data_IF_996787034045
#
_entry.id   IF_996787034045
#
_cell.length_a   1.000
_cell.length_b   1.000
_cell.length_c   1.000
_cell.angle_alpha   90.00
_cell.angle_beta   90.00
_cell.angle_gamma   90.00
#
_symmetry.space_group_name_H-M   'P 1'
#
loop_
_entity.id
_entity.type
_entity.pdbx_description
1 polymer ?
#
# COMPACT_ATOMS: atom_id res chain seq x y z
N UNK A 1 -16.70 -6.10 23.86
CA UNK A 1 -15.82 -5.74 22.15
C UNK A 1 -15.76 -4.59 21.88
N UNK A 2 -14.60 -3.73 21.61
CA UNK A 2 -15.03 -2.13 21.01
C UNK A 2 -14.63 -2.96 19.74
N UNK A 3 -15.88 -2.86 18.41
CA UNK A 3 -16.32 -3.23 17.23
C UNK A 3 -14.94 -1.95 16.43
N UNK A 4 -14.07 -2.65 16.37
CA UNK A 4 -12.54 -1.86 15.06
C UNK A 4 -13.94 -1.42 14.14
N UNK A 5 -13.84 -0.17 13.68
CA UNK A 5 -14.19 0.12 12.74
C UNK A 5 -13.38 -0.24 11.63
N UNK A 6 -14.29 -0.41 10.92
CA UNK A 6 -13.82 -0.79 9.37
C UNK A 6 -12.96 -0.22 8.85
N UNK A 7 -12.17 -0.25 8.08
CA UNK A 7 -10.85 0.60 7.53
C UNK A 7 -11.07 0.56 6.13
N UNK A 8 -11.74 2.14 5.63
CA UNK A 8 -11.79 2.62 3.83
C UNK A 8 -10.63 3.46 4.33
N UNK A 9 -9.72 2.69 3.50
CA UNK A 9 -8.34 3.58 3.13
C UNK A 9 -7.75 3.90 1.99
N UNK A 10 -6.85 4.88 1.63
CA UNK A 10 -6.40 5.39 0.45
C UNK A 10 -4.84 5.49 0.58
N UNK A 11 -4.65 4.67 -0.53
CA UNK A 11 -2.48 5.31 -0.09
C UNK A 11 -2.67 6.15 -0.97
N UNK A 12 -2.14 7.36 -0.60
CA UNK A 12 -1.81 8.68 -1.44
C UNK A 12 -0.33 9.02 -1.39
N UNK A 13 0.53 8.46 -1.68
CA UNK A 13 1.95 8.68 -1.19
C UNK A 13 2.98 9.24 -2.89
N UNK A 14 2.13 9.79 -3.93
CA UNK A 14 2.47 10.52 -4.92
C UNK A 14 1.28 12.19 -4.36
N UNK A 15 0.90 12.18 -3.07
CA UNK A 15 0.14 13.46 -3.09
C UNK A 15 1.15 14.58 -2.94
N UNK A 16 2.06 14.81 -2.53
CA UNK A 16 3.22 15.58 -2.08
C UNK A 16 3.74 16.06 -3.63
N UNK A 17 3.89 14.91 -4.50
CA UNK A 17 4.23 15.39 -5.79
C UNK A 17 3.80 15.52 -6.45
N UNK A 18 2.43 14.97 -6.78
CA UNK A 18 1.40 16.18 -7.62
C UNK A 18 0.84 17.52 -6.98
N UNK A 19 0.74 17.74 -5.70
CA UNK A 19 0.67 19.03 -4.99
C UNK A 19 1.86 19.99 -6.16
N UNK A 20 3.26 19.61 -5.58
CA UNK A 20 4.15 20.29 -6.07
C UNK A 20 4.17 20.54 -7.53
N UNK A 21 3.96 19.36 -8.52
CA UNK A 21 3.88 19.51 -9.97
C UNK A 21 2.58 20.31 -10.04
N UNK A 22 1.68 21.34 -9.65
CA UNK A 22 0.43 22.01 -10.24
C UNK A 22 -0.61 21.23 -9.61
N UNK A 23 -0.74 19.99 -9.57
CA UNK A 23 -2.07 18.90 -9.48
C UNK A 23 -2.94 19.82 -8.74
N UNK A 24 -4.30 19.46 -8.75
CA UNK A 24 -5.35 19.80 -7.67
C UNK A 24 -6.59 19.06 -7.46
N UNK A 25 -7.33 19.12 -6.42
CA UNK A 25 -8.60 18.63 -6.56
C UNK A 25 -9.56 19.08 -6.00
N UNK A 26 -10.76 18.90 -6.36
CA UNK A 26 -12.15 19.67 -6.62
C UNK A 26 -13.15 18.38 -5.86
N UNK A 27 -14.18 18.91 -4.95
CA UNK A 27 -15.29 18.15 -5.05
C UNK A 27 -16.19 18.33 -5.65
N UNK A 28 -16.96 19.40 -6.16
CA UNK A 28 -17.68 20.41 -7.13
C UNK A 28 -17.26 20.40 -8.50
N UNK A 29 -18.43 20.47 -9.20
CA UNK A 29 -18.40 20.71 -10.46
C UNK A 29 -17.59 21.51 -11.49
N UNK A 30 -17.04 22.52 -10.73
CA UNK A 30 -16.43 23.93 -10.83
C UNK A 30 -14.62 24.10 -10.61
N UNK A 31 -14.18 23.07 -11.80
CA UNK A 31 -13.01 23.23 -11.85
C UNK A 31 -12.24 24.66 -12.47
N UNK A 32 -11.81 25.14 -10.89
CA UNK A 32 -10.65 26.58 -10.69
C UNK A 32 -9.69 26.49 -9.73
N UNK A 33 -8.82 27.12 -9.62
CA UNK A 33 -7.69 27.20 -9.38
C UNK A 33 -8.31 28.17 -7.16
N UNK A 34 -9.39 28.59 -7.81
CA UNK A 34 -9.85 29.15 -6.72
C UNK A 34 -10.74 28.37 -5.60
N UNK A 35 -11.16 27.30 -6.49
CA UNK A 35 -12.02 26.02 -6.08
C UNK A 35 -11.26 24.92 -5.33
N UNK A 36 -10.09 25.00 -5.57
CA UNK A 36 -8.77 23.67 -5.34
C UNK A 36 -9.29 23.74 -3.62
N UNK A 37 -9.42 22.28 -3.46
CA UNK A 37 -9.33 21.60 -1.97
C UNK A 37 -8.22 20.95 -1.93
N UNK A 38 -7.85 20.61 0.02
CA UNK A 38 -7.03 19.60 0.23
C UNK A 38 -7.26 18.34 -0.03
N UNK A 39 -7.12 17.71 -0.38
CA UNK A 39 -7.24 16.17 -0.97
C UNK A 39 -7.79 15.49 0.43
N UNK A 40 -7.15 15.30 1.31
CA UNK A 40 -7.17 14.61 2.58
C UNK A 40 -8.65 15.27 3.00
N UNK A 41 -9.30 16.04 3.41
CA UNK A 41 -10.61 16.70 3.52
C UNK A 41 -11.82 16.04 2.50
N UNK A 42 -11.41 16.24 1.08
CA UNK A 42 -11.83 15.70 0.03
C UNK A 42 -12.54 13.95 0.72
N UNK A 43 -11.22 13.22 0.76
CA UNK A 43 -11.46 11.66 1.18
C UNK A 43 -12.24 11.74 2.66
N UNK A 44 -12.06 12.22 3.62
CA UNK A 44 -12.48 12.42 4.56
C UNK A 44 -14.69 12.59 4.71
N UNK A 45 -14.56 13.45 3.95
CA UNK A 45 -16.03 14.11 3.77
C UNK A 45 -16.89 13.21 2.96
N UNK A 46 -16.23 12.00 2.11
CA UNK A 46 -16.54 10.67 1.63
C UNK A 46 -16.09 9.65 2.35
N UNK A 47 -16.01 9.42 3.62
CA UNK A 47 -16.15 8.37 4.18
C UNK A 47 -14.83 7.75 4.19
N UNK A 48 -13.77 8.16 4.02
CA UNK A 48 -12.22 7.32 4.28
C UNK A 48 -11.67 7.91 5.85
N UNK A 49 -11.32 6.79 6.13
CA UNK A 49 -10.98 7.23 7.65
C UNK A 49 -9.28 6.82 7.59
N UNK A 50 -8.62 6.20 6.52
CA UNK A 50 -7.12 5.81 6.90
C UNK A 50 -6.40 6.19 5.76
N UNK A 51 -4.95 6.14 5.76
CA UNK A 51 -4.33 7.13 4.86
C UNK A 51 -3.29 6.30 5.21
N UNK A 52 -2.69 5.73 3.91
CA UNK A 52 -1.47 4.48 3.82
C UNK A 52 -0.30 5.42 2.94
N UNK A 53 1.33 5.75 3.30
CA UNK A 53 2.11 6.19 3.25
C UNK A 53 3.12 5.17 2.63
N UNK A 54 3.86 5.17 2.06
CA UNK A 54 4.72 4.68 1.61
C UNK A 54 6.06 5.29 2.08
N UNK A 55 7.43 4.80 2.61
CA UNK A 55 8.53 5.39 2.91
C UNK A 55 9.80 4.76 2.12
N UNK A 56 10.55 5.67 1.72
CA UNK A 56 11.79 5.17 0.72
C UNK A 56 13.12 6.10 1.59
N UNK A 57 14.17 5.34 1.59
CA UNK A 57 15.10 5.28 2.48
C UNK A 57 16.01 7.56 2.04
N UNK A 58 16.39 6.95 0.78
CA UNK A 58 16.95 8.56 -0.21
C UNK A 58 16.21 8.37 -1.59
N UNK A 59 15.08 8.86 -1.66
CA UNK A 59 14.97 8.57 -3.20
C UNK A 59 15.12 9.99 -3.86
N UNK A 60 15.51 9.10 -5.09
CA UNK A 60 15.80 10.91 -6.38
C UNK A 60 14.84 11.33 -6.45
N UNK A 61 15.17 12.89 -6.12
CA UNK A 61 13.75 14.00 -5.93
C UNK A 61 13.59 14.15 -4.63
N UNK A 62 13.62 13.29 -3.49
CA UNK A 62 13.02 13.21 -1.78
C UNK A 62 11.74 13.16 -1.79
N UNK A 63 10.97 12.84 -2.55
CA UNK A 63 9.34 12.52 -2.09
C UNK A 63 9.45 11.23 -2.09
N UNK A 64 8.68 10.52 -0.95
CA UNK A 64 8.68 9.64 0.07
C UNK A 64 9.44 9.50 0.77
N UNK A 65 10.69 10.31 1.07
CA UNK A 65 11.84 10.52 2.40
C UNK A 65 11.37 10.87 3.82
N UNK A 66 12.25 10.05 4.54
CA UNK A 66 11.84 10.38 6.08
C UNK A 66 11.00 12.04 5.90
N UNK A 67 11.50 13.03 5.69
CA UNK A 67 11.21 14.57 5.50
C UNK A 67 9.97 15.00 5.64
N UNK A 68 9.47 14.17 4.07
CA UNK A 68 8.22 14.32 3.11
C UNK A 68 7.36 13.65 4.01
N UNK A 69 7.75 12.40 4.31
CA UNK A 69 6.67 11.67 5.31
C UNK A 69 5.97 12.19 6.49
N UNK A 70 6.96 13.11 6.97
CA UNK A 70 6.82 13.76 8.69
C UNK A 70 5.86 14.89 8.40
N UNK A 71 6.24 15.60 7.08
CA UNK A 71 5.00 16.69 6.91
C UNK A 71 3.88 15.72 6.38
N UNK A 72 3.72 15.17 5.77
CA UNK A 72 2.50 14.10 5.71
C UNK A 72 1.69 13.70 6.48
N UNK A 73 2.86 12.92 7.47
CA UNK A 73 2.08 12.47 8.87
C UNK A 73 1.28 13.55 9.50
N UNK A 74 1.96 14.71 9.72
CA UNK A 74 1.07 16.13 10.28
C UNK A 74 -0.18 16.46 9.92
N UNK A 75 -0.40 16.30 8.65
CA UNK A 75 -1.35 16.97 7.43
C UNK A 75 -2.47 15.69 7.58
N UNK A 76 -2.05 14.74 7.74
CA UNK A 76 -3.20 13.11 8.09
C UNK A 76 -3.78 13.33 9.33
N UNK A 77 -2.94 13.63 10.18
CA UNK A 77 -3.39 13.77 11.97
C UNK A 77 -4.13 14.91 12.28
N UNK A 78 -3.82 15.71 11.19
CA UNK A 78 -4.91 17.69 11.50
C UNK A 78 -6.18 17.07 10.63
N UNK A 79 -6.56 16.37 9.52
CA UNK A 79 -7.56 15.69 9.08
C UNK A 79 -8.10 14.61 10.37
N UNK A 80 -7.44 14.32 11.19
CA UNK A 80 -8.39 13.11 12.13
C UNK A 80 -8.47 11.84 11.36
N UNK A 81 -7.49 11.26 10.87
CA UNK A 81 -7.27 10.49 9.66
C UNK A 81 -6.43 9.61 10.62
N UNK A 82 -6.66 8.05 10.26
CA UNK A 82 -5.39 7.02 11.13
C UNK A 82 -4.73 7.14 9.63
N UNK A 83 -3.32 6.30 10.62
CA UNK A 83 -2.04 6.35 9.19
C UNK A 83 -1.41 5.06 9.47
N UNK A 84 -1.15 4.47 8.13
CA UNK A 84 -0.27 3.18 8.21
C UNK A 84 0.93 3.88 7.28
N UNK A 85 1.95 3.48 8.04
CA UNK A 85 3.47 3.65 7.89
C UNK A 85 3.87 2.54 6.68
N UNK A 86 4.02 2.25 5.38
CA UNK A 86 4.87 1.14 4.71
C UNK A 86 6.27 1.51 4.32
N UNK A 87 6.97 0.94 4.80
CA UNK A 87 8.39 0.58 4.81
C UNK A 87 9.16 -0.18 3.80
N UNK A 88 9.60 0.43 2.74
CA UNK A 88 9.83 -0.16 1.35
C UNK A 88 11.21 -0.55 1.78
N UNK A 89 11.75 -0.31 2.60
CA UNK A 89 13.41 -0.66 2.92
C UNK A 89 14.19 -0.06 1.42
N UNK A 90 14.32 0.97 0.96
CA UNK A 90 14.54 0.72 -1.19
C UNK A 90 14.48 2.57 -1.15
N UNK A 91 15.25 2.99 -1.97
CA UNK A 91 15.16 3.82 -2.19
C UNK A 91 14.13 4.40 -3.92
N UNK A 92 13.75 3.16 -3.59
CA UNK A 92 12.76 3.08 -4.76
C UNK A 92 11.59 2.21 -4.73
N UNK A 93 10.60 2.33 -5.62
CA UNK A 93 10.18 0.72 -5.55
C UNK A 93 10.40 -0.42 -4.84
N UNK A 94 9.76 -1.23 -3.83
CA UNK A 94 9.90 -2.72 -3.53
C UNK A 94 9.03 -3.07 -4.06
N UNK A 95 8.86 -4.02 -5.18
CA UNK A 95 7.56 -4.73 -5.64
C UNK A 95 8.00 -6.18 -5.60
N UNK A 96 7.14 -6.91 -6.61
CA UNK A 96 7.61 -8.51 -6.61
C UNK A 96 8.76 -8.93 -7.61
N UNK A 97 9.10 -7.62 -8.47
CA UNK A 97 10.29 -7.86 -9.38
C UNK A 97 11.35 -6.88 -9.05
N UNK A 98 11.47 -6.30 -7.98
CA UNK A 98 12.48 -5.26 -7.38
C UNK A 98 12.40 -5.28 -5.64
N UNK A 99 13.73 -5.61 -5.49
CA UNK A 99 13.77 -5.70 -3.70
C UNK A 99 14.97 -5.13 -3.41
N UNK A 100 15.51 -3.80 -4.45
CA UNK A 100 17.15 -3.26 -4.39
C UNK A 100 17.33 -3.14 -2.63
N UNK A 101 18.35 -2.86 -2.52
CA UNK A 101 19.02 -1.77 -0.82
C UNK A 101 18.80 -0.75 -1.34
N UNK A 102 18.77 0.09 -0.39
CA UNK A 102 18.89 1.55 -0.24
C UNK A 102 20.54 1.55 -0.71
N UNK A 103 20.81 1.89 -1.31
CA UNK A 103 22.07 2.72 -1.63
C UNK A 103 23.53 2.62 -0.65
N UNK A 104 22.98 3.20 0.23
CA UNK A 104 23.66 3.71 1.64
C UNK A 104 24.28 1.88 2.61
N UNK A 105 22.72 0.74 2.04
CA UNK A 105 23.34 -0.37 2.67
C UNK A 105 24.37 -1.21 1.89
N UNK A 106 24.37 -0.98 0.55
CA UNK A 106 24.66 -1.71 -0.51
C UNK A 106 26.27 -2.73 -0.09
N UNK A 107 26.67 -1.89 0.56
CA UNK A 107 28.15 -2.12 1.09
C UNK A 107 27.92 -2.83 2.84
N UNK A 108 26.86 -2.93 3.15
CA UNK A 108 27.03 -3.73 4.70
C UNK A 108 27.14 -5.30 4.29
N UNK A 109 27.56 -5.97 5.54
CA UNK A 109 27.70 -7.22 5.34
C UNK A 109 26.56 -7.57 6.54
N UNK A 110 25.69 -9.01 6.51
CA UNK A 110 24.45 -9.56 6.36
C UNK A 110 23.96 -8.73 8.36
N UNK A 111 25.12 -8.79 8.96
CA UNK A 111 25.03 -8.27 10.47
C UNK A 111 24.58 -6.74 10.36
N UNK A 112 25.38 -6.07 10.35
CA UNK A 112 24.98 -4.57 9.45
C UNK A 112 23.49 -4.39 8.76
N UNK A 113 23.32 -4.74 7.84
CA UNK A 113 22.41 -4.63 7.01
C UNK A 113 21.19 -4.91 8.30
N UNK A 114 21.39 -6.33 8.86
CA UNK A 114 20.05 -6.64 9.94
C UNK A 114 20.10 -5.06 11.12
N UNK A 115 21.25 -4.43 11.25
CA UNK A 115 21.00 -3.09 12.39
C UNK A 115 20.56 -2.34 11.09
N UNK A 116 20.69 -2.28 10.33
CA UNK A 116 20.27 -0.97 9.46
C UNK A 116 18.85 -0.64 9.39
N UNK A 117 18.38 -2.18 9.29
CA UNK A 117 17.04 -2.03 9.09
C UNK A 117 16.09 -2.04 10.64
N UNK A 118 16.85 -2.82 11.70
CA UNK A 118 16.24 -2.12 13.04
C UNK A 118 15.98 -0.81 13.38
N UNK A 119 17.04 -0.52 13.36
CA UNK A 119 17.72 1.29 13.95
C UNK A 119 16.79 1.86 12.82
N UNK A 120 16.78 2.02 11.84
CA UNK A 120 16.19 2.97 10.52
C UNK A 120 14.59 2.66 11.12
N UNK A 121 14.03 1.60 10.95
CA UNK A 121 12.52 1.36 11.32
C UNK A 121 12.49 2.60 12.80
N UNK A 122 13.32 1.51 14.02
CA UNK A 122 13.24 2.67 15.24
C UNK A 122 12.93 4.29 14.81
N UNK A 123 14.13 4.68 14.84
CA UNK A 123 14.19 6.21 14.43
C UNK A 123 13.74 6.47 13.53
N UNK A 124 12.89 6.51 12.73
CA UNK A 124 11.68 6.78 11.42
C UNK A 124 10.11 6.84 12.65
N UNK A 125 9.62 5.45 13.61
CA UNK A 125 9.23 5.75 14.49
C UNK A 125 9.12 6.71 15.54
N UNK A 126 10.02 6.82 15.92
CA UNK A 126 10.47 7.69 17.11
C UNK A 126 10.14 8.59 16.95
N UNK A 127 10.59 9.16 15.26
CA UNK A 127 10.69 10.52 15.25
C UNK A 127 9.01 10.99 14.55
N UNK A 128 8.15 10.35 14.31
CA UNK A 128 6.42 10.23 14.28
C UNK A 128 5.88 10.31 15.42
N UNK A 129 6.59 9.53 16.52
CA UNK A 129 5.94 9.63 17.72
C UNK A 129 6.24 10.67 18.25
N UNK A 130 7.74 11.28 18.29
CA UNK A 130 7.63 12.57 19.15
C UNK A 130 7.30 13.60 18.27
N UNK A 131 7.26 13.54 17.62
CA UNK A 131 6.16 14.90 16.64
C UNK A 131 4.66 14.80 16.67
N UNK A 132 4.31 13.87 17.74
CA UNK A 132 2.49 13.55 17.59
C UNK A 132 2.43 12.78 16.45
N UNK A 133 2.50 12.19 15.50
CA UNK A 133 2.34 11.69 14.63
C UNK A 133 2.43 10.23 14.14
N UNK A 134 2.40 9.35 15.41
CA UNK A 134 2.91 8.30 15.44
C UNK A 134 1.69 7.29 14.37
N UNK A 135 2.37 6.37 13.73
CA UNK A 135 1.43 6.14 12.62
C UNK A 135 0.04 4.35 13.86
N UNK A 136 -0.33 4.55 13.01
CA UNK A 136 -1.77 3.20 14.13
C UNK A 136 -1.23 1.84 13.67
N UNK A 137 -0.08 1.86 12.45
CA UNK A 137 0.18 0.42 11.84
C UNK A 137 1.14 0.88 10.92
N UNK A 138 2.14 0.34 11.12
CA UNK A 138 3.71 -0.10 9.96
C UNK A 138 3.07 -1.29 9.50
N UNK A 139 3.31 -1.25 8.18
CA UNK A 139 4.31 -2.56 6.70
C UNK A 139 5.37 -2.54 6.83
N UNK A 140 6.31 -4.06 6.90
CA UNK A 140 7.45 -4.13 7.37
C UNK A 140 7.50 -5.06 5.76
N UNK A 141 8.61 -4.26 4.95
CA UNK A 141 8.51 -4.19 3.66
C UNK A 141 6.94 -4.06 2.71
N UNK A 142 7.69 -4.19 1.55
CA UNK A 142 6.47 -4.17 0.63
C UNK A 142 6.02 -5.34 -0.54
N UNK A 143 5.06 -6.11 -0.66
CA UNK A 143 4.90 -6.98 -1.72
C UNK A 143 6.11 -7.64 -1.28
N UNK A 144 6.24 -8.18 -0.36
CA UNK A 144 7.61 -9.16 0.02
C UNK A 144 7.42 -10.63 -0.52
N UNK A 145 7.03 -11.11 -0.99
CA UNK A 145 6.87 -12.60 -1.32
C UNK A 145 8.11 -13.37 -2.54
N UNK A 146 8.73 -12.69 -2.53
CA UNK A 146 10.14 -12.68 -2.95
C UNK A 146 11.15 -12.42 -2.12
N UNK A 147 10.97 -12.14 -1.00
CA UNK A 147 11.79 -12.04 -0.10
C UNK A 147 12.32 -10.18 0.40
N UNK A 148 12.92 -9.48 0.30
CA UNK A 148 13.57 -7.74 0.50
C UNK A 148 14.70 -8.34 0.12
N UNK A 149 15.14 -7.08 0.69
CA UNK A 149 16.66 -6.54 0.49
C UNK A 149 17.92 -7.87 -0.32
N UNK A 150 17.67 -7.56 -1.21
CA UNK A 150 18.22 -8.91 -2.23
C UNK A 150 19.70 -8.56 -2.29
N UNK A 151 20.40 -9.17 -1.87
CA UNK A 151 20.66 -10.41 -2.67
C UNK A 151 20.24 -11.48 -1.17
N UNK A 152 20.43 -10.61 -0.25
CA UNK A 152 20.57 -11.34 1.06
C UNK A 152 19.14 -11.68 1.90
N UNK A 153 17.98 -11.11 1.92
CA UNK A 153 16.65 -11.50 1.96
C UNK A 153 16.00 -12.64 0.42
N UNK A 154 16.37 -12.61 -0.53
CA UNK A 154 16.15 -13.30 -1.75
C UNK A 154 15.49 -14.53 -1.25
N UNK A 155 13.93 -14.87 -1.73
CA UNK A 155 13.61 -16.09 -1.35
C UNK A 155 12.67 -17.23 -2.31
N UNK A 156 13.32 -16.42 -3.64
CA UNK A 156 12.50 -17.33 -4.87
C UNK A 156 13.39 -17.75 -5.92
N UNK A 157 12.70 -18.60 -7.07
CA UNK A 157 13.86 -19.40 -7.56
C UNK A 157 14.69 -20.15 -6.89
N UNK A 158 16.26 -19.63 -7.37
CA UNK A 158 17.49 -20.52 -7.32
C UNK A 158 17.70 -20.39 -5.57
N UNK A 159 17.18 -19.19 -5.36
CA UNK A 159 17.23 -18.56 -3.43
C UNK A 159 16.14 -19.33 -2.46
N UNK A 160 14.93 -20.20 -2.99
CA UNK A 160 14.22 -20.67 -2.26
C UNK A 160 15.22 -21.91 -1.33
N UNK A 161 15.66 -21.58 -0.57
CA UNK A 161 16.80 -22.55 0.40
C UNK A 161 16.40 -22.06 1.49
N UNK A 162 16.36 -22.91 2.33
CA UNK A 162 16.30 -22.66 3.85
C UNK A 162 17.51 -21.29 4.76
N UNK A 163 18.46 -21.69 4.33
CA UNK A 163 19.29 -20.30 4.57
C UNK A 163 18.89 -18.99 4.27
N UNK A 164 18.55 -19.07 3.18
CA UNK A 164 18.02 -17.61 2.91
C UNK A 164 16.75 -17.36 3.16
N UNK A 165 15.82 -18.20 3.46
CA UNK A 165 14.92 -18.03 4.49
C UNK A 165 15.01 -17.05 5.61
N UNK A 166 15.91 -18.45 6.19
CA UNK A 166 16.77 -17.82 7.84
C UNK A 166 17.02 -16.22 7.89
N UNK A 167 17.93 -16.09 6.61
CA UNK A 167 18.48 -14.81 6.41
C UNK A 167 17.13 -13.96 6.04
N UNK A 168 15.95 -13.57 5.37
CA UNK A 168 15.14 -13.30 4.96
C UNK A 168 13.96 -13.07 6.54
N UNK A 169 13.59 -13.64 6.91
CA UNK A 169 12.87 -13.91 8.33
C UNK A 169 13.73 -12.82 9.24
N UNK A 170 15.12 -13.32 9.35
CA UNK A 170 15.81 -12.25 10.29
C UNK A 170 15.91 -10.94 10.10
N UNK A 171 15.85 -10.49 8.98
CA UNK A 171 15.58 -9.09 8.41
C UNK A 171 14.43 -8.35 8.90
N UNK A 172 13.16 -9.15 8.35
CA UNK A 172 11.33 -8.87 8.57
C UNK A 172 11.93 -8.52 10.14
N UNK A 173 12.55 -9.99 11.16
CA UNK A 173 12.32 -9.58 12.60
C UNK A 173 12.86 -8.34 13.14
N UNK A 174 13.90 -8.34 12.42
CA UNK A 174 14.64 -6.78 12.79
C UNK A 174 14.11 -6.09 12.25
N UNK A 175 12.98 -5.57 11.71
CA UNK A 175 12.34 -4.39 11.32
C UNK A 175 11.14 -4.23 12.29
N UNK A 176 10.35 -5.55 12.57
CA UNK A 176 9.43 -5.55 13.76
C UNK A 176 10.10 -5.33 15.15
N UNK A 177 11.28 -5.47 15.17
CA UNK A 177 11.81 -5.45 16.12
C UNK A 177 12.30 -3.72 16.88
N UNK A 178 12.94 -3.03 15.55
CA UNK A 178 12.69 -1.58 15.49
C UNK A 178 11.08 -1.26 16.01
N UNK A 179 10.21 -1.71 15.11
CA UNK A 179 9.25 -0.75 15.34
C UNK A 179 8.61 -0.80 16.97
N UNK A 180 8.61 -2.17 17.55
CA UNK A 180 8.02 -2.32 18.97
C UNK A 180 9.04 -1.57 19.76
N UNK A 181 10.18 -1.35 19.41
CA UNK A 181 11.42 -0.94 20.60
C UNK A 181 10.98 0.45 20.55
N UNK A 182 10.60 1.34 19.75
CA UNK A 182 9.81 2.68 19.57
C UNK A 182 8.45 2.89 20.34
N UNK A 183 7.47 2.03 19.90
CA UNK A 183 6.50 2.09 20.43
C UNK A 183 5.57 0.38 20.46
N UNK A 184 5.96 -0.25 21.53
CA UNK A 184 5.36 -1.81 21.88
C UNK A 184 4.33 -2.33 21.44
N UNK A 185 3.07 -1.14 21.15
CA UNK A 185 1.93 -1.81 21.48
C UNK A 185 1.54 -1.08 19.75
N UNK A 186 2.49 -0.95 18.89
CA UNK A 186 2.36 -0.44 17.05
C UNK A 186 1.62 -1.94 16.53
N UNK A 187 1.07 -2.07 15.72
CA UNK A 187 0.45 -3.01 14.95
C UNK A 187 1.43 -3.03 13.82
N UNK A 188 1.64 -4.06 13.39
CA UNK A 188 2.71 -4.54 12.51
C UNK A 188 1.82 -5.39 11.11
N UNK A 189 2.08 -5.14 9.96
CA UNK A 189 1.76 -6.17 8.67
C UNK A 189 2.45 -6.35 8.35
N UNK A 190 2.25 -7.98 7.80
CA UNK A 190 3.06 -8.32 6.97
C UNK A 190 2.10 -8.42 5.30
N UNK A 191 2.80 -7.73 4.39
CA UNK A 191 2.16 -7.45 2.70
C UNK A 191 2.97 -8.40 1.84
N UNK A 192 2.15 -9.24 1.38
CA UNK A 192 2.72 -9.83 -0.24
C UNK A 192 1.73 -9.75 -1.23
N UNK A 193 2.04 -9.94 -2.41
CA UNK A 193 1.10 -9.55 -3.49
C UNK A 193 0.29 -10.95 -4.13
N UNK A 194 -0.09 -11.57 -2.99
CA UNK A 194 -1.18 -13.05 -3.68
C UNK A 194 -2.70 -13.38 -2.93
N UNK A 195 -3.09 -11.63 -3.05
CA UNK A 195 -4.57 -11.83 -2.99
C UNK A 195 -5.79 -12.76 -3.20
N UNK A 196 -5.50 -13.26 -4.40
CA UNK A 196 -6.12 -14.24 -5.00
C UNK A 196 -5.14 -15.53 -5.30
N UNK A 197 -4.30 -15.83 -5.05
CA UNK A 197 -3.17 -16.95 -4.91
C UNK A 197 -3.22 -17.88 -3.45
N UNK A 198 -3.95 -18.58 -3.17
CA UNK A 198 -4.16 -19.64 -2.13
C UNK A 198 -2.94 -20.37 -2.09
N UNK A 199 -2.43 -20.83 -2.72
CA UNK A 199 -1.46 -21.58 -2.26
C UNK A 199 -0.09 -21.05 -2.33
N UNK A 200 0.20 -20.07 -2.89
CA UNK A 200 1.09 -19.18 -2.43
C UNK A 200 1.10 -18.38 -1.34
N UNK A 201 -0.03 -17.87 -1.12
CA UNK A 201 0.05 -16.92 0.30
C UNK A 201 0.39 -17.76 1.57
N UNK A 202 -0.69 -19.40 1.42
CA UNK A 202 -0.46 -20.12 2.36
C UNK A 202 1.18 -20.16 2.27
N UNK A 203 2.13 -21.03 1.33
CA UNK A 203 3.43 -21.49 1.22
C UNK A 203 4.19 -19.98 1.99
N UNK A 204 4.06 -18.76 1.82
CA UNK A 204 4.39 -17.71 2.29
C UNK A 204 4.14 -17.67 4.13
N UNK A 205 3.07 -17.38 4.27
CA UNK A 205 2.63 -17.06 5.80
C UNK A 205 2.66 -18.52 6.69
N UNK A 206 2.83 -19.73 6.03
CA UNK A 206 3.21 -21.34 6.61
C UNK A 206 4.69 -21.36 7.36
N UNK A 207 5.67 -20.80 6.49
CA UNK A 207 6.84 -19.99 6.87
C UNK A 207 6.81 -19.18 7.51
N UNK A 208 6.45 -18.18 8.10
CA UNK A 208 6.44 -17.09 8.73
C UNK A 208 5.86 -17.39 9.82
N UNK A 209 5.17 -18.96 9.96
CA UNK A 209 4.57 -19.07 11.47
C UNK A 209 5.50 -20.34 12.35
N UNK A 210 6.25 -20.97 11.15
CA UNK A 210 7.15 -21.50 11.37
C UNK A 210 8.17 -21.41 11.96
N UNK A 211 8.77 -19.82 11.42
CA UNK A 211 9.65 -19.43 11.99
C UNK A 211 9.82 -18.45 13.32
N UNK A 212 7.82 -18.53 13.41
CA UNK A 212 7.87 -17.48 14.84
C UNK A 212 7.90 -15.73 14.92
N UNK A 213 7.57 -15.76 13.50
CA UNK A 213 7.20 -14.57 13.53
C UNK A 213 6.57 -13.95 13.79
N UNK A 214 6.30 -12.89 14.63
CA UNK A 214 4.99 -12.52 15.49
C UNK A 214 4.93 -11.22 14.75
N UNK A 215 3.59 -11.30 14.04
CA UNK A 215 3.24 -9.81 13.39
C UNK A 215 1.17 -10.24 13.84
N UNK A 216 0.12 -8.84 13.51
CA UNK A 216 -0.79 -8.93 13.65
C UNK A 216 -1.53 -8.40 12.29
N UNK A 217 -1.34 -8.53 11.14
CA UNK A 217 -2.34 -8.06 9.85
C UNK A 217 -1.44 -8.36 9.17
N UNK A 218 -2.25 -9.62 8.27
CA UNK A 218 -1.80 -9.96 7.16
C UNK A 218 -2.32 -8.84 6.19
N UNK A 219 -1.52 -7.98 5.45
CA UNK A 219 -1.53 -7.60 3.93
C UNK A 219 -1.48 -8.25 2.65
N UNK A 220 -2.18 -7.87 1.97
CA UNK A 220 -2.55 -8.33 0.39
C UNK A 220 -2.77 -7.73 -0.54
N UNK A 221 -2.31 -7.44 -1.67
CA UNK A 221 -2.31 -6.73 -3.01
C UNK A 221 -3.43 -7.70 -4.07
N UNK A 222 -4.15 -7.04 -4.32
CA UNK A 222 -5.61 -7.15 -4.88
C UNK A 222 -5.50 -6.41 -6.26
N UNK A 223 -5.33 -6.83 -7.58
CA UNK A 223 -5.49 -6.55 -8.50
C UNK A 223 -6.40 -6.98 -9.85
N UNK A 224 -7.32 -7.38 -9.97
CA UNK A 224 -8.09 -7.96 -10.42
C UNK A 224 -7.71 -8.11 -12.36
N UNK A 225 -6.73 -7.38 -12.75
CA UNK A 225 -5.94 -7.78 -14.38
C UNK A 225 -4.78 -8.45 -14.27
N UNK A 226 -4.28 -8.79 -12.39
CA UNK A 226 -3.40 -9.65 -12.57
C UNK A 226 -3.09 -10.58 -11.58
N UNK A 227 -4.69 -10.77 -10.63
CA UNK A 227 -4.56 -11.75 -9.54
C UNK A 227 -5.63 -12.75 -9.93
N UNK A 228 -6.79 -12.05 -10.64
CA UNK A 228 -8.11 -12.75 -10.89
C UNK A 228 -9.30 -12.63 -10.43
N UNK A 229 -10.22 -13.32 -10.05
CA UNK A 229 -11.60 -12.47 -9.86
C UNK A 229 -12.11 -12.47 -8.45
N UNK A 230 -12.86 -11.86 -8.12
CA UNK A 230 -13.15 -11.03 -6.75
C UNK A 230 -13.90 -12.93 -5.81
N UNK A 231 -13.86 -13.92 -6.65
CA UNK A 231 -13.88 -14.99 -6.03
C UNK A 231 -12.70 -15.43 -5.51
N UNK A 232 -11.76 -15.81 -6.58
CA UNK A 232 -10.21 -16.22 -5.87
C UNK A 232 -9.72 -15.61 -4.96
N UNK A 233 -10.41 -13.91 -4.88
CA UNK A 233 -10.34 -13.48 -3.97
C UNK A 233 -10.75 -13.88 -2.55
N UNK A 234 -11.83 -14.14 -2.38
CA UNK A 234 -12.84 -14.46 -1.48
C UNK A 234 -11.95 -15.71 -0.53
N UNK A 235 -12.44 -16.33 -1.83
CA UNK A 235 -11.38 -18.16 -1.27
C UNK A 235 -10.73 -18.12 -0.79
N UNK A 236 -9.21 -17.19 -1.18
CA UNK A 236 -8.25 -16.64 -0.31
C UNK A 236 -8.14 -16.33 0.85
N UNK A 237 -9.05 -15.26 1.25
CA UNK A 237 -9.12 -14.80 2.04
C UNK A 237 -9.53 -15.08 3.14
N UNK A 238 -10.29 -16.36 3.40
CA UNK A 238 -11.40 -17.30 4.07
C UNK A 238 -10.34 -18.01 4.65
N UNK A 239 -9.49 -18.80 3.55
CA UNK A 239 -9.04 -19.81 4.16
C UNK A 239 -7.37 -19.36 4.56
N UNK A 240 -6.95 -17.80 4.55
CA UNK A 240 -5.61 -17.31 5.70
C UNK A 240 -6.66 -16.80 6.87
N UNK A 241 -7.98 -16.51 7.25
CA UNK A 241 -8.17 -16.26 8.29
C UNK A 241 -9.16 -17.74 8.96
N UNK A 242 -9.11 -18.45 8.31
CA UNK A 242 -9.41 -19.67 9.51
C UNK A 242 -8.15 -20.34 9.44
N UNK A 243 -7.34 -20.02 8.84
CA UNK A 243 -6.26 -20.92 9.06
C UNK A 243 -5.16 -20.00 10.28
N UNK A 244 -5.21 -18.81 10.12
CA UNK A 244 -3.82 -18.20 11.10
C UNK A 244 -4.83 -17.21 12.29
N UNK A 245 -5.74 -16.94 11.88
CA UNK A 245 -6.83 -16.35 13.00
C UNK A 245 -5.88 -14.58 12.91
N UNK A 246 -5.62 -14.24 11.99
CA UNK A 246 -5.05 -13.43 12.03
C UNK A 246 -5.95 -12.39 11.61
N UNK A 247 -5.88 -10.76 11.72
CA UNK A 247 -7.43 -9.59 10.62
C UNK A 247 -6.08 -9.54 9.74
N UNK A 248 -7.06 -9.10 8.45
CA UNK A 248 -7.21 -9.38 7.07
C UNK A 248 -6.97 -7.77 6.28
N UNK A 249 -6.24 -7.06 5.71
CA UNK A 249 -6.91 -5.75 4.79
C UNK A 249 -6.11 -6.58 3.18
N UNK A 250 -6.74 -5.77 2.69
CA UNK A 250 -6.33 -5.98 1.19
C UNK A 250 -5.72 -4.26 0.87
N UNK A 251 -4.67 -4.44 1.24
CA UNK A 251 -4.02 -3.15 1.44
C UNK A 251 -3.38 -2.46 0.02
N UNK A 252 -3.72 -2.63 -1.35
CA UNK A 252 -3.80 -2.48 -2.39
C UNK A 252 -4.80 -3.00 -3.23
N UNK A 253 -5.87 -2.01 -3.67
CA UNK A 253 -6.45 -2.40 -4.90
C UNK A 253 -6.49 -0.94 -6.01
N UNK A 254 -6.98 -1.07 -6.65
CA UNK A 254 -7.76 -0.25 -7.89
C UNK A 254 -8.35 -0.90 -9.20
N UNK A 255 -9.25 -0.04 -9.36
CA UNK A 255 -10.43 -0.44 -10.65
C UNK A 255 -10.43 0.75 -11.88
N UNK A 256 -10.06 0.50 -13.12
CA UNK A 256 -10.57 1.86 -13.47
C UNK A 256 -11.86 2.37 -13.71
N UNK A 257 -12.05 3.50 -13.90
CA UNK A 257 -13.07 4.33 -14.42
C UNK A 257 -13.55 4.30 -15.95
N UNK A 258 -11.85 4.57 -16.83
CA UNK A 258 -12.57 4.63 -18.21
C UNK A 258 -11.27 3.67 -19.29
N UNK A 259 -11.47 3.20 -20.04
CA UNK A 259 -10.25 2.95 -21.08
C UNK A 259 -9.10 3.85 -22.04
N UNK A 260 -9.97 5.17 -21.73
CA UNK A 260 -9.65 6.39 -22.26
C UNK A 260 -8.50 6.77 -21.83
N UNK A 261 -7.51 6.93 -22.49
CA UNK A 261 -6.32 7.81 -21.98
C UNK A 261 -5.96 9.39 -22.10
N UNK A 262 -5.43 9.75 -21.08
CA UNK A 262 -5.03 11.20 -21.45
C UNK A 262 -4.02 11.72 -22.54
N UNK A 263 -4.25 12.61 -23.17
CA UNK A 263 -3.36 12.73 -24.54
C UNK A 263 -2.18 13.08 -24.13
N UNK A 264 -1.26 11.82 -24.51
CA UNK A 264 0.41 11.27 -23.71
C UNK A 264 0.79 10.94 -22.60
N UNK A 265 -0.51 10.07 -22.63
CA UNK A 265 -0.17 9.16 -21.23
C UNK A 265 -0.54 8.08 -21.35
N UNK A 266 0.48 6.43 -20.91
CA UNK A 266 0.18 5.39 -20.90
C UNK A 266 -0.93 4.95 -19.83
N UNK A 267 -1.83 3.67 -20.51
CA UNK A 267 -2.34 3.08 -19.50
C UNK A 267 -1.76 1.69 -19.28
N UNK A 268 -2.09 1.17 -18.01
CA UNK A 268 -1.58 0.16 -17.60
C UNK A 268 -2.74 -0.90 -17.79
N UNK A 269 -4.30 0.01 -17.18
CA UNK A 269 -5.23 -0.86 -18.15
C UNK A 269 -5.40 -0.38 -19.00
N UNK A 270 -5.93 -0.94 -20.61
CA UNK A 270 -6.25 0.01 -21.48
C UNK A 270 -7.21 -1.05 -22.50
N UNK A 271 -7.60 -2.17 -21.57
CA UNK A 271 -7.94 -3.03 -22.90
C UNK A 271 -9.42 -3.95 -22.10
N UNK A 272 -10.37 -4.09 -22.83
CA UNK A 272 -11.69 -4.74 -22.51
C UNK A 272 -11.43 -6.03 -21.52
N UNK A 273 -10.04 -6.46 -22.38
CA UNK A 273 -9.40 -8.32 -21.49
C UNK A 273 -8.89 -8.14 -20.48
N UNK A 274 -8.64 -7.16 -19.80
CA UNK A 274 -8.25 -6.67 -18.17
C UNK A 274 -9.34 -6.47 -17.60
N UNK A 275 -10.45 -6.15 -17.71
CA UNK A 275 -11.57 -5.70 -16.84
C UNK A 275 -11.90 -7.38 -16.18
N UNK A 276 -12.33 -7.09 -15.32
CA UNK A 276 -13.23 -8.11 -14.56
C UNK A 276 -14.87 -8.28 -14.93
N UNK A 277 -15.53 -9.64 -15.28
CA UNK A 277 -16.42 -9.79 -15.96
C UNK A 277 -17.41 -9.05 -14.90
N UNK A 278 -18.62 -8.39 -16.09
CA UNK A 278 -19.57 -7.87 -15.45
C UNK A 278 -19.29 -6.40 -14.87
N UNK A 279 -18.30 -5.52 -14.65
CA UNK A 279 -18.02 -4.47 -14.54
C UNK A 279 -17.05 -3.63 -15.50
N UNK A 280 -17.80 -2.74 -16.34
CA UNK A 280 -17.23 -2.11 -17.62
C UNK A 280 -16.45 -0.87 -16.87
N UNK A 281 -15.17 -0.75 -17.79
CA UNK A 281 -14.32 0.28 -17.20
C UNK A 281 -15.20 1.80 -17.52
N UNK A 282 -16.12 2.22 -16.58
CA UNK A 282 -17.25 3.44 -16.09
C UNK A 282 -17.17 3.73 -15.16
N UNK A 283 -17.22 5.22 -14.12
CA UNK A 283 -17.72 5.36 -13.10
C UNK A 283 -18.31 4.48 -12.56
N UNK A 284 -19.50 4.37 -12.98
CA UNK A 284 -20.84 3.18 -12.23
C UNK A 284 -19.86 1.64 -12.25
N UNK A 285 -19.62 1.50 -13.63
CA UNK A 285 -18.66 -0.12 -13.12
C UNK A 285 -17.46 0.00 -12.21
N UNK A 286 -16.60 0.95 -11.92
CA UNK A 286 -15.59 1.49 -10.86
C UNK A 286 -16.49 1.38 -9.44
N UNK A 287 -17.93 1.99 -9.27
CA UNK A 287 -18.42 2.22 -8.38
C UNK A 287 -18.78 0.85 -7.87
N UNK A 288 -19.87 -0.11 -8.56
CA UNK A 288 -19.93 -1.49 -8.67
C UNK A 288 -18.92 -2.71 -8.27
N UNK A 289 -17.68 -2.90 -9.04
CA UNK A 289 -16.77 -3.59 -8.53
C UNK A 289 -16.31 -3.28 -7.64
N UNK A 290 -15.89 -1.97 -6.95
CA UNK A 290 -15.58 -1.36 -5.41
C UNK A 290 -16.89 -2.11 -4.65
N UNK A 291 -17.90 -1.43 -4.32
CA UNK A 291 -19.00 -2.28 -3.59
C UNK A 291 -18.66 -3.86 -3.25
N UNK A 292 -18.81 -4.78 -4.83
CA UNK A 292 -18.51 -6.21 -4.50
C UNK A 292 -17.16 -6.43 -3.83
N UNK A 293 -16.40 -5.84 -4.09
CA UNK A 293 -15.10 -6.25 -3.56
C UNK A 293 -14.89 -5.90 -2.13
N UNK A 294 -15.14 -4.67 -1.64
CA UNK A 294 -15.36 -4.39 -0.21
C UNK A 294 -16.35 -5.49 0.70
N UNK A 295 -17.27 -5.83 0.06
CA UNK A 295 -18.41 -7.01 0.09
C UNK A 295 -17.93 -7.94 0.83
N UNK A 296 -16.66 -8.52 -0.11
CA UNK A 296 -15.71 -9.78 -0.04
C UNK A 296 -15.11 -9.66 1.15
N UNK A 297 -14.39 -9.10 2.00
CA UNK A 297 -13.62 -8.10 2.93
C UNK A 297 -14.76 -8.59 4.15
N UNK A 298 -16.31 -7.47 4.32
CA UNK A 298 -16.60 -7.43 5.45
C UNK A 298 -17.20 -9.17 5.83
N UNK A 299 -17.13 -10.01 4.70
CA UNK A 299 -17.78 -11.06 5.10
C UNK A 299 -16.44 -11.98 5.40
N UNK A 300 -15.52 -11.85 5.37
CA UNK A 300 -14.21 -12.79 5.83
C UNK A 300 -15.25 -13.21 7.12
N UNK A 301 -15.00 -14.77 7.18
CA UNK A 301 -15.16 -15.29 8.79
C UNK A 301 -14.78 -14.58 10.08
N UNK A 302 -15.55 -14.73 11.09
CA UNK A 302 -15.13 -13.80 12.23
C UNK A 302 -15.02 -12.35 12.18
N UNK A 303 -15.23 -11.70 11.44
CA UNK A 303 -14.90 -10.50 11.37
C UNK A 303 -13.78 -10.01 11.45
N UNK A 304 -12.61 -10.97 10.50
CA UNK A 304 -10.99 -10.99 10.24
C UNK A 304 -10.79 -10.04 9.34
N UNK A 305 -11.80 -9.81 8.30
CA UNK A 305 -11.50 -8.57 6.97
C UNK A 305 -11.65 -7.36 7.91
N UNK A 306 -10.90 -6.32 8.02
CA UNK A 306 -11.16 -5.45 8.61
C UNK A 306 -10.62 -4.21 7.97
N UNK A 307 -10.44 -4.39 6.34
CA UNK A 307 -10.40 -2.87 5.50
C UNK A 307 -9.68 -3.42 4.50
N UNK A 308 -9.56 -2.19 3.74
CA UNK A 308 -8.63 -2.07 2.60
C UNK A 308 -8.12 -0.77 2.60
N UNK A 309 -7.22 -0.56 1.40
CA UNK A 309 -6.78 0.50 1.10
C UNK A 309 -6.59 0.67 -0.17
N UNK A 310 -7.12 2.03 -1.27
CA UNK A 310 -6.93 2.07 -2.60
C UNK A 310 -5.64 2.74 -2.71
N UNK A 311 -5.00 2.00 -3.61
CA UNK A 311 -3.81 2.81 -4.10
C UNK A 311 -3.49 3.61 -5.10
N UNK A 312 -3.61 4.78 -5.07
CA UNK A 312 -3.06 5.76 -5.37
C UNK A 312 -4.46 6.79 -6.33
N UNK A 313 -5.53 6.14 -5.98
CA UNK A 313 -6.82 7.33 -5.86
C UNK A 313 -6.81 8.33 -6.76
N UNK A 314 -5.55 9.25 -6.52
CA UNK A 314 -5.32 10.30 -6.49
C UNK A 314 -4.39 10.69 -7.27
N UNK A 315 -3.84 9.61 -8.41
CA UNK A 315 -2.54 9.85 -9.38
C UNK A 315 -3.30 10.61 -10.41
N UNK A 316 -3.31 11.85 -10.49
CA UNK A 316 -3.91 12.53 -11.88
C UNK A 316 -2.67 12.57 -12.59
N UNK A 317 -3.03 12.76 -14.13
CA UNK A 317 -1.49 13.02 -15.07
C UNK A 317 -1.87 14.54 -15.28
N UNK A 318 -0.83 15.20 -13.77
CA UNK A 318 -0.68 16.70 -13.96
C UNK A 318 0.65 16.54 -14.52
N UNK A 319 1.38 15.95 -14.61
CA UNK A 319 3.03 15.93 -15.05
C UNK A 319 3.65 15.27 -15.95
N UNK A 320 4.66 14.83 -17.01
CA UNK A 320 4.71 13.89 -17.79
C UNK A 320 6.01 13.20 -17.02
N UNK A 321 6.81 13.88 -16.05
CA UNK A 321 8.00 13.22 -15.46
C UNK A 321 7.91 13.03 -13.94
N UNK A 322 8.11 12.24 -13.39
CA UNK A 322 7.73 12.07 -12.38
C UNK A 322 9.46 11.52 -11.84
N UNK A 323 9.56 11.75 -10.15
CA UNK A 323 10.61 11.54 -9.38
C UNK A 323 11.09 10.04 -9.28
N UNK A 324 10.07 9.16 -8.90
CA UNK A 324 10.42 7.64 -9.44
C UNK A 324 10.66 6.99 -11.04
N UNK A 325 11.02 8.41 -11.83
CA UNK A 325 11.71 7.87 -13.42
C UNK A 325 10.76 6.92 -14.25
N UNK A 326 9.47 7.24 -14.64
CA UNK A 326 8.92 6.57 -15.27
C UNK A 326 7.76 7.35 -15.41
N UNK A 327 6.70 7.18 -16.18
CA UNK A 327 5.61 8.22 -17.34
C UNK A 327 4.16 7.45 -15.69
N UNK A 328 3.03 8.60 -15.59
CA UNK A 328 1.95 7.73 -14.89
C UNK A 328 1.08 7.22 -16.05
N UNK A 329 1.14 5.76 -15.70
CA UNK A 329 0.11 4.85 -16.21
C UNK A 329 -1.21 4.44 -15.49
N UNK A 330 -1.09 4.79 -14.22
CA UNK A 330 -2.48 4.52 -13.40
C UNK A 330 -3.73 6.03 -13.46
N UNK A 331 -3.31 7.16 -14.40
CA UNK A 331 -4.29 8.26 -14.61
C UNK A 331 -5.91 7.56 -14.68
N UNK A 332 -6.22 6.60 -14.98
CA UNK A 332 -7.68 5.98 -14.91
C UNK A 332 -8.17 4.90 -14.45
N UNK A 333 -7.48 4.86 -13.06
CA UNK A 333 -7.53 4.08 -11.99
C UNK A 333 -8.00 4.59 -10.65
N UNK A 334 -7.52 5.80 -11.29
CA UNK A 334 -8.52 7.33 -9.80
C UNK A 334 -9.71 7.39 -9.88
N UNK A 335 -9.89 7.28 -8.50
CA UNK A 335 -11.38 8.48 -7.86
C UNK A 335 -11.27 9.76 -8.06
N UNK A 336 -10.44 9.96 -9.04
CA UNK A 336 -10.84 11.46 -9.42
C UNK A 336 -11.08 12.05 -10.90
N UNK A 337 -11.34 12.64 -11.94
CA UNK A 337 -11.18 12.52 -12.99
C UNK A 337 -9.54 13.38 -13.74
N UNK A 338 -9.25 13.25 -14.64
CA UNK A 338 -7.98 13.38 -14.96
C UNK A 338 -7.25 15.18 -14.83
N UNK A 339 -8.55 15.72 -14.73
CA UNK A 339 -8.27 17.16 -14.22
C UNK A 339 -8.48 18.04 -12.83
N UNK A 340 -8.45 16.55 -11.74
CA UNK A 340 -8.36 16.64 -10.51
C UNK A 340 -10.16 16.82 -9.50
N UNK A 341 -11.13 16.49 -10.63
CA UNK A 341 -12.49 16.15 -10.20
C UNK A 341 -12.85 15.17 -9.88
N UNK A 342 -13.50 15.16 -8.50
CA UNK A 342 -14.38 14.01 -7.57
C UNK A 342 -15.06 13.53 -8.80
N UNK A 343 -14.65 11.96 -9.06
CA UNK A 343 -15.55 10.83 -9.43
C UNK A 343 -16.88 10.58 -8.64
N UNK A 344 -18.30 9.83 -8.92
CA UNK A 344 -18.91 9.57 -7.97
C UNK A 344 -18.45 8.14 -7.09
N UNK A 345 -17.69 7.97 -8.06
CA UNK A 345 -16.92 6.34 -7.47
C UNK A 345 -16.28 6.74 -6.37
N UNK A 346 -16.28 7.55 -5.83
CA UNK A 346 -15.34 7.74 -4.54
C UNK A 346 -16.42 7.48 -3.54
N UNK A 347 -17.52 7.71 -3.73
CA UNK A 347 -18.37 7.53 -2.48
C UNK A 347 -18.98 5.64 -2.29
N UNK A 348 -18.44 4.71 -2.56
CA UNK A 348 -18.92 2.95 -2.67
C UNK A 348 -18.90 2.66 -1.11
#
# INVERSE_FOLDING_TARGET
MMTTTFINGMDISFLDEIEQGGGAYYSGAEESVENAEDLLYILKDNGVNAIRLRIWNDPPGGFCNLERTLIMAKRIKEAGLNFLLDFHYSDKWADPANQSKPKAWENLDFTGLTSAVYEYTREVVELLKSQGTMPDMVQIGNEITPGMLWNEGKVDGEWDTTEQWEQFITLVQAGIAGAKAAASDLSVMIHIDRGADHPASRNFYDRFFEHGVNFDVIGLSFYSWWHGTLDDLRSNLNELAERYNKDIIVVETAYPWTLNAPEGFPLIVSEEKQLHEGYPATVEGQTNYMKDFISVIENIPDGKGIGFYYWEPAWIPSQKEWSVGHENGWSNLTLFDFAGGKLDSLEF
#
